data_IF_504067223544
#
_entry.id   IF_504067223544
#
_cell.length_a   1.000
_cell.length_b   1.000
_cell.length_c   1.000
_cell.angle_alpha   90.00
_cell.angle_beta   90.00
_cell.angle_gamma   90.00
#
_symmetry.space_group_name_H-M   'P 1'
#
loop_
_entity.id
_entity.type
_entity.pdbx_description
1 polymer ?
#
# COMPACT_ATOMS: atom_id res chain seq x y z
N UNK A 1 0.95 6.74 -5.08
CA UNK A 1 -0.76 6.47 -4.90
C UNK A 1 -1.01 6.07 -3.23
N UNK A 2 -0.32 4.88 -2.99
CA UNK A 2 -0.64 3.72 -1.64
C UNK A 2 -0.69 4.75 0.07
N UNK A 3 0.79 5.58 -0.17
CA UNK A 3 0.74 6.80 0.99
C UNK A 3 -0.44 7.75 1.15
N UNK A 4 -1.05 7.92 -0.24
CA UNK A 4 -1.90 8.62 -0.22
C UNK A 4 -3.52 7.94 0.36
N UNK A 5 -3.42 6.61 -0.15
CA UNK A 5 -4.48 5.99 -0.01
C UNK A 5 -4.59 5.83 1.77
N UNK A 6 -3.18 5.33 2.32
CA UNK A 6 -3.16 5.21 3.37
C UNK A 6 -3.33 6.09 4.71
N UNK A 7 -3.32 7.63 4.27
CA UNK A 7 -3.34 8.86 5.23
C UNK A 7 -4.45 9.02 5.32
N UNK A 8 -5.48 8.41 4.01
CA UNK A 8 -6.91 8.77 3.49
C UNK A 8 -7.82 8.10 4.62
N UNK A 9 -7.08 6.73 4.80
CA UNK A 9 -7.67 5.32 5.49
C UNK A 9 -7.62 6.13 7.12
N UNK A 10 -6.57 6.81 7.89
CA UNK A 10 -6.46 7.16 8.86
C UNK A 10 -5.50 6.54 9.47
N UNK A 11 -4.60 5.16 8.73
CA UNK A 11 -4.00 4.37 9.45
C UNK A 11 -2.93 5.54 9.55
N UNK A 12 -2.06 4.17 11.48
CA UNK A 12 -0.67 4.76 11.47
C UNK A 12 0.27 5.09 10.39
N UNK A 13 0.80 5.95 10.22
CA UNK A 13 1.93 5.97 9.43
C UNK A 13 3.30 6.58 9.55
N UNK A 14 3.51 6.47 10.86
CA UNK A 14 4.69 6.77 11.43
C UNK A 14 5.19 5.75 11.98
N UNK A 15 4.86 4.47 12.71
CA UNK A 15 5.25 3.26 13.12
C UNK A 15 4.38 2.42 12.28
N UNK A 16 4.60 2.08 11.62
CA UNK A 16 4.41 0.82 10.75
C UNK A 16 4.45 -1.10 11.19
N UNK A 17 3.84 -1.89 11.06
CA UNK A 17 4.50 -3.57 11.61
C UNK A 17 5.19 -3.46 10.38
N UNK A 18 6.04 -4.20 10.56
CA UNK A 18 7.17 -4.92 9.50
C UNK A 18 6.65 -4.97 8.04
N UNK A 19 7.05 -4.17 7.22
CA UNK A 19 6.54 -4.44 6.32
C UNK A 19 7.30 -5.92 5.55
N UNK A 20 5.87 -6.12 4.60
CA UNK A 20 5.95 -7.34 4.03
C UNK A 20 7.49 -7.65 3.32
N UNK A 21 7.90 -8.65 3.57
CA UNK A 21 9.37 -8.81 2.63
C UNK A 21 8.78 -9.39 1.02
N UNK A 22 8.36 -8.46 0.45
CA UNK A 22 8.49 -8.09 -1.00
C UNK A 22 9.76 -7.89 -1.51
N UNK A 23 10.23 -9.00 -2.52
CA UNK A 23 11.55 -8.98 -3.22
C UNK A 23 12.07 -7.04 -3.52
N UNK A 24 11.44 -6.78 -3.97
CA UNK A 24 11.68 -4.97 -4.13
C UNK A 24 11.14 -4.11 -3.28
N UNK A 25 11.53 -4.67 -2.03
CA UNK A 25 11.24 -3.49 -0.81
C UNK A 25 12.59 -2.84 -1.07
N UNK A 26 13.65 -2.93 -1.56
CA UNK A 26 14.56 -1.94 -1.14
C UNK A 26 14.61 -0.73 -2.29
N UNK A 27 13.32 -0.95 -3.36
CA UNK A 27 13.38 0.13 -4.39
C UNK A 27 12.37 1.01 -3.43
N UNK A 28 11.42 0.36 -2.30
CA UNK A 28 10.27 1.33 -1.76
C UNK A 28 11.17 3.02 -0.85
N UNK A 29 11.23 3.62 -0.98
CA UNK A 29 11.42 5.10 -0.10
C UNK A 29 11.03 5.09 1.15
N UNK A 30 12.04 5.28 2.01
CA UNK A 30 11.95 5.28 3.45
C UNK A 30 10.73 5.92 3.50
N UNK A 31 10.39 6.67 3.82
CA UNK A 31 8.77 7.54 4.10
C UNK A 31 8.12 6.95 3.43
N UNK A 32 7.83 5.67 2.80
CA UNK A 32 7.01 4.89 1.91
C UNK A 32 6.50 3.53 2.71
N UNK A 33 7.58 3.57 3.30
CA UNK A 33 7.72 2.22 4.31
C UNK A 33 6.48 2.23 5.32
N UNK A 34 6.45 2.75 5.83
CA UNK A 34 5.33 2.60 7.01
C UNK A 34 3.66 2.78 6.58
N UNK A 35 4.03 3.39 5.10
CA UNK A 35 2.57 3.66 4.78
C UNK A 35 2.05 2.25 3.89
N UNK A 36 2.89 1.98 3.36
CA UNK A 36 2.98 0.60 2.36
C UNK A 36 2.33 -0.29 2.98
N UNK A 37 3.43 -0.38 4.50
CA UNK A 37 3.16 -1.75 5.39
C UNK A 37 1.89 -1.65 6.07
N UNK A 38 1.02 -0.42 6.35
CA UNK A 38 -0.25 -0.40 6.68
C UNK A 38 -1.27 -0.68 6.07
N UNK A 39 -1.12 0.06 4.51
CA UNK A 39 -1.85 -0.37 3.17
C UNK A 39 -1.75 -1.34 3.33
N UNK A 40 -1.31 -2.26 3.17
CA UNK A 40 -0.90 -3.65 3.18
C UNK A 40 -1.37 -4.45 3.71
N UNK A 41 -1.32 -4.76 5.23
CA UNK A 41 -2.25 -5.13 6.59
C UNK A 41 -3.38 -4.58 6.18
N UNK A 42 -4.01 -3.59 6.42
CA UNK A 42 -5.30 -3.17 5.96
C UNK A 42 -5.96 -3.89 4.73
N UNK A 43 -4.96 -4.39 4.06
CA UNK A 43 -5.87 -5.26 2.69
C UNK A 43 -6.25 -4.11 1.77
N UNK A 44 -6.40 -3.08 1.76
CA UNK A 44 -6.09 -1.42 0.95
C UNK A 44 -5.27 -1.74 -0.77
N UNK A 45 -4.08 -1.88 -0.56
CA UNK A 45 -3.51 -2.70 -1.59
C UNK A 45 -2.86 -3.79 -1.49
N UNK A 46 -2.37 -4.91 -2.03
CA UNK A 46 -1.89 -6.06 -2.13
C UNK A 46 -0.42 -6.17 -3.35
N UNK A 47 0.24 -6.49 -3.03
CA UNK A 47 1.57 -7.26 -4.31
C UNK A 47 1.36 -8.13 -5.35
N UNK A 48 2.02 -7.88 -6.05
CA UNK A 48 1.70 -8.28 -7.71
C UNK A 48 2.47 -10.12 -7.87
N UNK A 49 2.31 -10.32 -8.56
CA UNK A 49 3.21 -11.71 -8.82
C UNK A 49 4.29 -11.63 -8.86
N UNK A 50 5.59 -12.50 -8.35
CA UNK A 50 6.42 -12.76 -8.50
C UNK A 50 7.30 -12.16 -6.70
N UNK A 51 6.41 -12.01 -6.04
CA UNK A 51 6.35 -11.30 -4.36
C UNK A 51 7.25 -9.63 -4.66
N UNK A 52 6.31 -8.95 -5.56
CA UNK A 52 6.94 -7.92 -5.79
C UNK A 52 5.32 -6.68 -5.14
N UNK A 53 6.31 -5.42 -4.57
CA UNK A 53 5.42 -4.47 -4.51
C UNK A 53 4.69 -3.39 -5.46
N UNK A 54 6.38 -3.50 -6.89
CA UNK A 54 6.39 -2.69 -7.80
C UNK A 54 6.27 -0.91 -7.45
N UNK A 55 7.19 -0.74 -6.67
CA UNK A 55 7.33 1.33 -5.93
C UNK A 55 7.43 2.32 -7.09
N UNK A 56 8.20 1.60 -8.12
CA UNK A 56 8.57 2.37 -9.13
C UNK A 56 7.18 2.16 -10.69
N UNK A 57 6.60 1.47 -10.44
CA UNK A 57 5.71 1.15 -11.50
C UNK A 57 4.48 2.24 -11.92
N UNK A 58 4.10 2.92 -13.10
CA UNK A 58 3.09 3.55 -12.88
C UNK A 58 1.76 2.45 -12.80
N UNK A 59 0.83 3.28 -11.69
CA UNK A 59 -0.09 2.08 -11.45
C UNK A 59 -1.82 2.42 -12.86
N UNK A 60 -1.70 1.52 -13.22
CA UNK A 60 -3.00 1.62 -13.88
C UNK A 60 -3.81 1.84 -13.61
N UNK A 61 -4.96 2.50 -14.54
CA UNK A 61 -6.26 2.94 -13.60
C UNK A 61 -7.31 1.85 -13.11
N UNK A 62 -7.42 0.54 -13.06
CA UNK A 62 -7.98 -0.63 -12.86
C UNK A 62 -7.49 -0.75 -11.40
N UNK A 63 -5.66 -0.85 -11.32
CA UNK A 63 -5.34 -0.82 -9.88
C UNK A 63 -5.52 0.12 -9.41
N UNK A 64 -6.20 1.23 -9.31
CA UNK A 64 -6.02 2.58 -8.63
C UNK A 64 -7.75 2.23 -8.16
N UNK A 65 -8.74 2.12 -8.89
CA UNK A 65 -10.02 2.18 -8.33
C UNK A 65 -9.99 0.55 -7.65
N UNK A 66 -9.44 -0.88 -7.83
CA UNK A 66 -9.23 -1.40 -6.91
C UNK A 66 -9.29 -1.29 -5.61
N UNK A 67 -7.77 -0.21 -5.36
CA UNK A 67 -7.59 0.27 -3.93
C UNK A 67 -8.55 1.34 -3.69
N UNK A 68 -9.07 2.11 -4.14
CA UNK A 68 -10.07 2.93 -4.31
C UNK A 68 -11.37 2.24 -3.12
N UNK A 69 -11.84 0.86 -4.10
CA UNK A 69 -13.02 0.43 -3.44
C UNK A 69 -12.53 -0.42 -2.24
N UNK A 70 -11.61 -1.20 -2.01
CA UNK A 70 -10.64 -1.65 -0.78
C UNK A 70 -10.85 -0.76 0.45
N UNK A 71 -10.22 0.54 -0.02
CA UNK A 71 -10.49 1.67 1.02
C UNK A 71 -11.66 1.85 1.79
N UNK A 72 -12.73 1.86 0.44
CA UNK A 72 -14.27 2.58 0.88
C UNK A 72 -14.80 1.42 1.88
N UNK A 73 -14.24 -0.24 1.45
CA UNK A 73 -14.55 -1.12 2.31
C UNK A 73 -14.07 -1.18 3.79
N UNK A 74 -12.59 -0.44 3.90
CA UNK A 74 -12.29 -0.53 5.01
C UNK A 74 -12.78 0.58 5.97
N UNK A 75 -13.12 2.22 5.56
CA UNK A 75 -13.32 3.20 5.96
C UNK A 75 -15.13 2.94 6.29
N UNK A 76 -15.80 1.22 5.98
CA UNK A 76 -17.22 1.50 6.20
C UNK A 76 -17.63 0.06 7.82
N UNK A 77 -16.19 0.07 7.97
CA UNK A 77 -16.00 -1.29 9.07
C UNK A 77 -15.85 -0.24 10.40
#
# INVERSE_FOLDING_TARGET
>A
MTAMLARAAGLKTESAPALPAFADSAQIPNWAKAPVAAAVEAGIVRGKTGNRFAPVEIAKRAEAVAAMMNLLQELEK
#
